data_IF_792625070116
#
_entry.id   IF_792625070116
#
_cell.length_a   1.000
_cell.length_b   1.000
_cell.length_c   1.000
_cell.angle_alpha   90.00
_cell.angle_beta   90.00
_cell.angle_gamma   90.00
#
_symmetry.space_group_name_H-M   'P 1'
#
loop_
_entity.id
_entity.type
_entity.pdbx_description
1 polymer ?
#
# COMPACT_ATOMS: atom_id res chain seq x y z
N UNK A 1 4.13 -3.05 -25.01
CA UNK A 1 4.77 -2.51 -24.29
C UNK A 1 3.83 -1.69 -23.17
N UNK A 2 3.82 -2.51 -22.40
CA UNK A 2 3.21 -2.54 -20.85
C UNK A 2 3.13 -1.20 -20.25
N UNK A 3 1.52 -0.68 -20.35
CA UNK A 3 1.66 0.71 -20.00
C UNK A 3 1.76 1.15 -18.21
N UNK A 4 2.31 1.66 -17.77
CA UNK A 4 2.89 1.88 -16.72
C UNK A 4 1.82 2.37 -15.79
N UNK A 5 1.36 1.90 -14.87
CA UNK A 5 0.72 2.26 -13.91
C UNK A 5 0.13 3.86 -13.53
N UNK A 6 -1.05 3.59 -13.66
CA UNK A 6 -1.36 5.09 -13.30
C UNK A 6 -0.89 5.64 -11.67
N UNK A 7 0.15 6.42 -11.19
CA UNK A 7 0.06 7.25 -10.15
C UNK A 7 -0.80 8.06 -9.18
N UNK A 8 -1.46 7.77 -8.71
CA UNK A 8 -2.30 8.64 -8.11
C UNK A 8 -1.86 8.99 -6.28
N UNK A 9 -1.82 10.42 -5.95
CA UNK A 9 -1.70 10.82 -4.92
C UNK A 9 -1.42 9.83 -3.81
N UNK A 10 -0.84 9.84 -2.93
CA UNK A 10 -1.04 8.74 -1.60
C UNK A 10 -1.62 9.50 -0.45
N UNK A 11 -1.78 10.53 -0.46
CA UNK A 11 -2.33 11.14 0.58
C UNK A 11 -4.28 10.30 0.95
N UNK A 12 -4.48 10.41 2.08
CA UNK A 12 -5.45 9.85 2.43
C UNK A 12 -6.68 10.67 3.79
N UNK A 13 -7.83 10.37 3.57
CA UNK A 13 -8.45 10.85 4.69
C UNK A 13 -9.66 10.11 5.37
N UNK A 14 -9.60 9.93 6.02
CA UNK A 14 -10.13 8.75 7.22
C UNK A 14 -10.58 7.40 6.11
N UNK A 15 -9.34 7.16 5.44
CA UNK A 15 -8.77 6.11 5.23
C UNK A 15 -9.20 5.99 3.69
N UNK A 16 -10.15 7.38 2.93
CA UNK A 16 -9.98 7.25 1.30
C UNK A 16 -9.05 7.81 0.95
N UNK A 17 -8.63 7.02 -0.20
CA UNK A 17 -7.57 7.88 -1.20
C UNK A 17 -7.85 8.93 -2.23
N UNK A 18 -6.99 9.50 -1.87
CA UNK A 18 -6.95 10.86 -3.19
C UNK A 18 -6.93 9.97 -4.48
N UNK A 19 -7.89 10.85 -5.71
CA UNK A 19 -8.04 10.28 -7.18
C UNK A 19 -7.69 10.90 -8.23
N UNK A 20 -6.83 11.65 -7.48
CA UNK A 20 -5.98 13.04 -8.30
C UNK A 20 -4.52 12.34 -8.98
N UNK A 21 -3.68 12.81 -9.86
CA UNK A 21 -2.65 12.72 -10.49
C UNK A 21 -1.89 12.80 -9.36
N UNK A 22 -0.30 11.56 -9.41
CA UNK A 22 0.84 12.37 -8.15
C UNK A 22 0.95 13.67 -8.93
N UNK A 23 1.59 14.46 -7.59
CA UNK A 23 1.94 15.75 -7.53
C UNK A 23 0.98 16.88 -7.96
N UNK A 24 -0.35 16.43 -8.11
CA UNK A 24 -1.30 17.61 -8.47
C UNK A 24 -0.93 18.96 -7.47
N UNK A 25 -1.46 19.73 -7.78
CA UNK A 25 -1.57 21.47 -7.04
C UNK A 25 -2.94 21.32 -6.43
N UNK A 26 -2.95 21.79 -5.26
CA UNK A 26 -4.17 22.42 -4.75
C UNK A 26 -4.78 20.60 -3.85
N UNK A 27 -6.05 21.14 -2.85
CA UNK A 27 -6.60 19.84 -2.17
C UNK A 27 -6.57 18.93 -2.74
N UNK A 28 -6.41 17.27 -2.09
CA UNK A 28 -7.08 16.40 -2.35
C UNK A 28 -8.36 16.19 -2.66
N UNK A 29 -8.82 15.11 -3.63
CA UNK A 29 -9.77 14.58 -3.70
C UNK A 29 -10.62 13.54 -3.72
N UNK A 30 -11.70 12.86 -3.43
CA UNK A 30 -12.49 11.77 -3.73
C UNK A 30 -13.55 12.11 -4.13
N UNK A 31 -13.95 11.85 -5.09
CA UNK A 31 -15.55 12.75 -5.83
C UNK A 31 -15.81 13.98 -5.55
N UNK A 32 -16.49 14.31 -4.21
CA UNK A 32 -16.89 15.74 -3.67
C UNK A 32 -16.31 15.93 -2.52
N UNK A 33 -15.39 15.47 -1.87
CA UNK A 33 -14.69 15.30 -0.55
C UNK A 33 -13.55 16.00 -0.86
N UNK A 34 -12.85 17.00 -0.77
CA UNK A 34 -11.96 17.68 -0.53
C UNK A 34 -11.17 17.56 0.90
N UNK A 35 -9.66 17.68 1.11
CA UNK A 35 -9.33 17.84 2.47
C UNK A 35 -7.49 18.56 2.02
N UNK A 36 -6.99 19.36 3.07
CA UNK A 36 -5.70 20.05 2.90
C UNK A 36 -4.97 18.91 3.73
N UNK A 37 -3.46 18.74 3.72
CA UNK A 37 -2.57 18.14 4.48
C UNK A 37 -2.86 18.04 6.04
N UNK A 38 -3.05 19.14 6.57
CA UNK A 38 -3.45 19.28 7.70
C UNK A 38 -4.28 17.98 8.19
N UNK A 39 -5.16 17.89 7.28
CA UNK A 39 -6.75 17.02 7.43
C UNK A 39 -6.47 15.31 6.95
N UNK A 40 -4.89 15.44 6.65
CA UNK A 40 -4.89 14.26 5.68
C UNK A 40 -4.77 13.26 6.72
N UNK A 41 -5.02 11.84 6.56
CA UNK A 41 -4.64 10.68 7.40
C UNK A 41 -2.76 10.70 7.80
N UNK A 42 -1.95 10.13 9.09
CA UNK A 42 -0.85 10.53 9.12
C UNK A 42 -0.32 9.20 8.19
N UNK A 43 1.39 9.32 7.37
CA UNK A 43 1.69 8.90 6.71
C UNK A 43 1.90 7.10 7.52
N UNK A 44 2.01 6.59 8.71
CA UNK A 44 2.29 5.78 9.08
C UNK A 44 0.96 5.08 9.35
N UNK A 45 1.09 3.90 8.90
CA UNK A 45 -0.13 2.61 8.53
C UNK A 45 -0.21 2.46 10.00
N UNK A 46 -1.97 1.62 10.72
CA UNK A 46 -1.70 1.63 11.43
C UNK A 46 -1.97 0.58 11.96
N UNK A 47 -1.92 -0.32 11.17
CA UNK A 47 -1.25 -1.82 11.33
C UNK A 47 0.19 -1.96 11.42
N UNK A 48 1.14 -1.08 11.47
CA UNK A 48 2.09 -1.11 12.10
C UNK A 48 2.58 -1.97 13.59
N UNK A 49 3.05 -2.90 13.45
CA UNK A 49 3.31 -3.47 14.93
C UNK A 49 2.12 -4.09 15.10
N UNK A 50 1.37 -4.61 14.22
CA UNK A 50 -0.03 -5.46 14.68
C UNK A 50 1.11 -7.35 14.18
N UNK A 51 0.66 -8.45 14.85
CA UNK A 51 0.76 -9.71 14.52
C UNK A 51 0.14 -10.33 13.34
N UNK A 52 1.39 -10.94 11.82
CA UNK A 52 1.13 -11.11 11.17
C UNK A 52 1.66 -12.80 10.84
N UNK A 53 1.07 -13.37 10.14
CA UNK A 53 1.62 -14.78 9.66
C UNK A 53 2.68 -14.14 7.93
N UNK A 54 3.56 -14.99 7.70
CA UNK A 54 4.02 -14.86 6.26
C UNK A 54 2.56 -15.39 5.04
N UNK A 55 2.97 -14.76 4.35
CA UNK A 55 1.29 -14.86 3.37
C UNK A 55 2.01 -16.13 2.45
N UNK A 56 1.20 -16.22 1.79
CA UNK A 56 1.45 -17.45 0.85
C UNK A 56 2.24 -17.61 -0.35
N UNK A 57 3.27 -17.97 -0.46
CA UNK A 57 4.35 -17.50 -2.01
C UNK A 57 3.34 -18.49 -2.85
N UNK A 58 3.50 -18.03 -4.37
CA UNK A 58 3.04 -18.11 -5.68
C UNK A 58 4.71 -19.02 -5.59
N UNK A 59 5.25 -19.61 -6.81
CA UNK A 59 5.72 -20.38 -7.47
C UNK A 59 7.21 -19.79 -7.42
N UNK A 60 7.44 -18.11 -7.89
CA UNK A 60 8.48 -17.68 -8.06
C UNK A 60 8.78 -16.55 -6.72
N UNK A 61 8.62 -17.63 -5.74
CA UNK A 61 9.05 -16.93 -4.55
C UNK A 61 8.21 -15.87 -3.81
N UNK A 62 7.43 -14.98 -4.26
CA UNK A 62 6.82 -13.78 -3.84
C UNK A 62 5.33 -14.19 -2.99
N UNK A 63 5.44 -13.05 -1.78
CA UNK A 63 6.35 -12.21 -1.55
C UNK A 63 7.65 -12.31 -0.62
N UNK A 64 7.99 -14.24 -0.15
CA UNK A 64 9.17 -13.83 0.35
C UNK A 64 9.41 -13.65 1.77
N UNK A 65 8.37 -14.70 2.11
CA UNK A 65 8.51 -14.79 3.51
C UNK A 65 7.50 -13.15 4.28
N UNK A 66 7.38 -11.94 3.62
CA UNK A 66 6.58 -11.08 4.27
C UNK A 66 5.39 -11.24 4.18
N UNK A 67 4.45 -11.07 5.28
CA UNK A 67 3.44 -10.90 5.82
C UNK A 67 2.09 -9.48 5.00
N UNK A 68 0.82 -9.82 4.57
CA UNK A 68 0.10 -9.25 4.01
C UNK A 68 -0.53 -8.37 5.46
N UNK A 69 -0.65 -6.81 4.98
CA UNK A 69 -0.67 -5.91 6.18
C UNK A 69 -2.14 -5.73 5.63
N UNK A 70 -3.31 -5.93 5.89
CA UNK A 70 -4.71 -5.45 6.03
C UNK A 70 -5.37 -4.05 5.81
N UNK A 71 -4.65 -3.21 6.29
CA UNK A 71 -4.58 -1.79 6.56
C UNK A 71 -4.23 -0.98 5.10
N UNK A 72 -3.39 -1.43 4.57
CA UNK A 72 -2.50 -0.87 3.25
C UNK A 72 -2.59 -1.59 2.29
N UNK A 73 -2.57 -3.35 2.32
CA UNK A 73 -2.90 -3.80 1.56
C UNK A 73 -1.00 -4.34 0.78
N UNK A 74 -0.12 -3.78 1.86
CA UNK A 74 1.62 -3.86 1.27
C UNK A 74 2.14 -5.38 1.94
N UNK A 75 2.67 -5.73 1.28
CA UNK A 75 3.65 -6.76 1.78
C UNK A 75 4.55 -6.29 3.02
N UNK A 76 4.68 -6.85 4.03
CA UNK A 76 5.84 -6.20 5.07
C UNK A 76 6.44 -7.01 5.74
N UNK A 77 7.59 -6.82 5.90
CA UNK A 77 8.41 -7.82 6.50
C UNK A 77 8.20 -7.95 8.07
N UNK A 78 8.24 -9.12 8.47
CA UNK A 78 7.76 -9.20 9.79
C UNK A 78 9.34 -9.17 10.82
N UNK A 79 9.29 -8.69 11.91
CA UNK A 79 10.11 -8.86 12.72
C UNK A 79 10.31 -9.94 13.56
N UNK A 80 11.25 -10.48 14.36
CA UNK A 80 12.01 -11.55 14.89
C UNK A 80 10.80 -12.27 15.81
N UNK A 81 9.48 -11.40 16.23
CA UNK A 81 8.80 -11.87 16.99
C UNK A 81 7.20 -12.20 15.92
N UNK A 82 7.42 -12.12 14.72
CA UNK A 82 6.41 -12.47 14.04
C UNK A 82 5.58 -11.09 13.85
N UNK A 83 5.78 -9.74 14.29
CA UNK A 83 5.02 -8.77 14.04
C UNK A 83 5.33 -7.81 12.41
N UNK A 84 4.17 -7.39 12.03
CA UNK A 84 5.04 -6.52 10.79
C UNK A 84 5.51 -5.30 11.25
N UNK A 85 6.99 -4.73 10.43
CA UNK A 85 7.32 -3.86 11.35
C UNK A 85 6.82 -2.75 11.05
N UNK A 86 7.12 -1.71 11.28
CA UNK A 86 6.71 -0.40 11.13
C UNK A 86 7.05 0.05 9.72
N UNK A 87 5.76 1.05 9.43
CA UNK A 87 5.46 0.70 7.46
C UNK A 87 4.41 1.74 7.63
N UNK A 88 4.26 2.40 6.43
CA UNK A 88 4.28 3.72 6.20
C UNK A 88 2.47 2.80 5.28
N UNK A 89 1.73 3.86 5.20
CA UNK A 89 0.08 3.29 4.04
C UNK A 89 1.26 3.26 2.63
N UNK A 90 1.82 4.13 2.15
CA UNK A 90 2.63 4.45 0.98
C UNK A 90 4.28 3.96 1.12
N UNK A 91 4.86 3.89 -0.22
CA UNK A 91 6.33 3.65 -0.34
C UNK A 91 6.58 4.95 -1.32
N UNK A 92 7.26 6.04 -1.61
CA UNK A 92 7.49 6.42 -2.01
C UNK A 92 8.56 6.22 -3.46
N UNK A 93 9.45 4.75 -2.73
CA UNK A 93 10.49 3.82 -3.56
C UNK A 93 9.78 2.88 -4.18
N UNK A 94 8.55 2.61 -4.14
CA UNK A 94 7.62 1.77 -5.02
C UNK A 94 7.70 1.61 -6.10
N UNK A 95 8.45 0.22 -6.59
CA UNK A 95 8.63 0.22 -7.95
C UNK A 95 7.39 -0.22 -9.11
N UNK A 96 7.46 0.02 -10.38
CA UNK A 96 6.26 -0.72 -10.98
C UNK A 96 6.12 -2.70 -11.18
N UNK A 97 7.50 -2.72 -10.92
CA UNK A 97 7.13 -4.21 -11.17
C UNK A 97 7.21 -4.99 -9.30
N UNK A 98 7.16 -4.38 -8.39
CA UNK A 98 6.25 -4.41 -6.76
C UNK A 98 4.95 -4.41 -7.22
N UNK A 99 4.35 -3.66 -7.60
CA UNK A 99 3.05 -2.99 -7.69
C UNK A 99 2.05 -4.26 -8.59
N UNK A 100 2.88 -4.47 -9.52
CA UNK A 100 2.85 -5.97 -10.91
C UNK A 100 2.79 -7.11 -10.04
N UNK A 101 3.49 -7.27 -8.99
CA UNK A 101 4.12 -8.73 -9.01
C UNK A 101 2.62 -9.10 -7.30
N UNK A 102 2.60 -7.93 -6.64
CA UNK A 102 1.27 -7.75 -5.60
C UNK A 102 0.13 -7.86 -6.32
N UNK A 103 -0.06 -7.42 -8.13
CA UNK A 103 -1.37 -7.47 -8.37
C UNK A 103 -1.48 -9.01 -8.64
N UNK A 104 -0.33 -9.42 -8.93
CA UNK A 104 -0.88 -10.79 -9.70
C UNK A 104 -0.83 -11.88 -8.47
N UNK A 105 -0.32 -11.40 -7.24
CA UNK A 105 -0.09 -12.42 -6.49
C UNK A 105 -1.92 -12.25 -5.74
N UNK A 106 -2.92 -11.05 -5.36
CA UNK A 106 -3.81 -11.24 -5.48
C UNK A 106 -5.00 -11.57 -5.75
N UNK A 107 -4.66 -11.36 -7.56
CA UNK A 107 -5.25 -12.01 -8.81
C UNK A 107 -5.40 -13.92 -8.59
N UNK A 108 -3.75 -14.19 -8.36
CA UNK A 108 -4.10 -15.65 -8.12
C UNK A 108 -4.50 -16.25 -6.75
N UNK A 109 -4.33 -16.07 -5.42
CA UNK A 109 -4.80 -16.23 -4.61
C UNK A 109 -6.26 -16.07 -4.22
N UNK A 110 -6.86 -15.15 -4.65
CA UNK A 110 -8.23 -15.08 -5.27
C UNK A 110 -8.82 -14.37 -3.72
N UNK A 111 -7.77 -13.33 -3.25
CA UNK A 111 -8.52 -12.48 -2.61
C UNK A 111 -9.58 -11.10 -3.30
#
# INVERSE_FOLDING_TARGET
MDTPPARYCPSRNEGRHCTRPLGHPGLHRRGALLWSEASADPPRCTGSGAPGSPARELSNGYPGGRALCERCLRFIALDATGRLVEHHTTDADETDAEVARRREWFNTIGW
#
